data_IF_569693062402
#
_entry.id   IF_569693062402
#
_cell.length_a   1.000
_cell.length_b   1.000
_cell.length_c   1.000
_cell.angle_alpha   90.00
_cell.angle_beta   90.00
_cell.angle_gamma   90.00
#
_symmetry.space_group_name_H-M   'P 1'
#
loop_
_entity.id
_entity.type
_entity.pdbx_description
1 polymer ?
#
# COMPACT_ATOMS: atom_id res chain seq x y z
N UNK A 1 -26.15 -22.75 6.08
CA UNK A 1 -25.96 -22.47 5.06
C UNK A 1 -26.65 -23.29 4.03
N UNK A 2 -27.31 -23.18 3.43
CA UNK A 2 -27.73 -23.86 2.32
C UNK A 2 -27.28 -23.49 0.96
N UNK A 3 -26.25 -24.27 0.68
CA UNK A 3 -25.08 -24.05 -0.48
C UNK A 3 -25.81 -25.14 -1.65
N UNK A 4 -26.42 -26.01 -1.13
CA UNK A 4 -27.48 -26.78 -2.35
C UNK A 4 -28.50 -27.59 -1.85
N UNK A 5 -29.12 -27.60 -2.70
CA UNK A 5 -30.73 -28.05 -2.20
C UNK A 5 -31.06 -29.33 -2.47
N UNK A 6 -31.49 -30.50 -2.02
CA UNK A 6 -31.52 -32.01 -2.47
C UNK A 6 -32.95 -31.65 -3.10
N UNK A 7 -33.63 -32.19 -4.18
CA UNK A 7 -34.58 -31.84 -5.34
C UNK A 7 -35.13 -33.94 -4.93
N UNK A 8 -34.18 -34.77 -5.27
CA UNK A 8 -35.27 -35.97 -4.91
C UNK A 8 -33.54 -36.91 -4.02
N UNK A 9 -33.71 -38.25 -3.98
CA UNK A 9 -32.96 -38.86 -3.05
C UNK A 9 -31.78 -39.10 -4.36
N UNK A 10 -30.55 -38.10 -3.48
CA UNK A 10 -29.08 -38.00 -4.43
C UNK A 10 -29.34 -37.14 -5.48
N UNK A 11 -30.25 -36.30 -5.70
CA UNK A 11 -30.05 -34.91 -6.83
C UNK A 11 -29.75 -33.98 -5.94
N UNK A 12 -29.10 -33.06 -6.59
CA UNK A 12 -28.71 -31.97 -5.60
C UNK A 12 -28.64 -30.65 -6.48
N UNK A 13 -29.38 -29.68 -6.65
CA UNK A 13 -29.47 -28.25 -6.83
C UNK A 13 -27.99 -27.14 -6.23
N UNK A 14 -27.30 -27.13 -6.89
CA UNK A 14 -26.38 -26.62 -6.46
C UNK A 14 -26.76 -24.91 -7.06
N UNK A 15 -26.84 -24.33 -5.66
CA UNK A 15 -27.16 -22.46 -5.93
C UNK A 15 -26.33 -21.95 -7.03
N UNK A 16 -26.23 -20.96 -7.49
CA UNK A 16 -25.64 -19.84 -8.15
C UNK A 16 -24.52 -19.48 -7.78
N UNK A 17 -25.01 -19.00 -5.99
CA UNK A 17 -23.60 -18.24 -5.37
C UNK A 17 -23.31 -19.19 -4.18
N UNK A 18 -23.09 -20.64 -4.72
CA UNK A 18 -22.07 -21.44 -3.84
C UNK A 18 -20.98 -22.07 -3.77
N UNK A 19 -20.33 -21.24 -5.21
CA UNK A 19 -19.03 -21.15 -6.01
C UNK A 19 -18.47 -19.79 -5.35
N UNK A 20 -19.03 -18.45 -5.46
CA UNK A 20 -18.56 -17.41 -4.80
C UNK A 20 -18.20 -17.57 -3.63
N UNK A 21 -19.64 -17.95 -3.16
CA UNK A 21 -19.33 -18.00 -0.89
C UNK A 21 -18.24 -18.92 -0.62
N UNK A 22 -17.72 -20.19 -1.46
CA UNK A 22 -17.22 -21.07 -0.80
C UNK A 22 -15.81 -20.66 -1.10
N UNK A 23 -15.47 -19.89 -2.54
CA UNK A 23 -14.02 -18.85 -2.72
C UNK A 23 -14.06 -18.15 -1.74
N UNK A 24 -14.88 -17.23 -1.59
CA UNK A 24 -14.60 -16.05 -0.22
C UNK A 24 -14.72 -16.51 1.11
N UNK A 25 -15.21 -18.05 1.36
CA UNK A 25 -14.50 -18.68 2.71
C UNK A 25 -12.71 -19.31 2.39
N UNK A 26 -12.80 -19.50 1.43
CA UNK A 26 -11.34 -20.08 0.98
C UNK A 26 -10.43 -18.98 1.89
N UNK A 27 -10.74 -17.79 0.78
CA UNK A 27 -9.50 -16.68 0.70
C UNK A 27 -9.86 -16.19 2.49
N UNK A 28 -10.67 -15.85 2.92
CA UNK A 28 -10.83 -15.95 4.24
C UNK A 28 -9.88 -16.66 5.31
N UNK A 29 -10.37 -17.87 5.18
CA UNK A 29 -9.16 -19.23 6.07
C UNK A 29 -7.67 -18.65 5.63
N UNK A 30 -7.25 -18.41 4.30
CA UNK A 30 -6.17 -18.36 4.03
C UNK A 30 -5.46 -17.06 4.60
N UNK A 31 -5.94 -16.18 4.47
CA UNK A 31 -5.98 -14.54 4.88
C UNK A 31 -5.39 -15.09 6.75
N UNK A 32 -6.50 -15.64 7.34
CA UNK A 32 -6.24 -15.72 8.67
C UNK A 32 -5.24 -16.81 9.11
N UNK A 33 -4.95 -17.67 7.76
CA UNK A 33 -3.37 -18.93 9.05
C UNK A 33 -2.47 -17.52 8.22
N UNK A 34 -2.02 -16.98 7.21
CA UNK A 34 -1.13 -15.75 6.99
C UNK A 34 -0.98 -15.18 8.12
N UNK A 35 -1.71 -14.36 8.44
CA UNK A 35 -1.78 -13.79 9.61
C UNK A 35 -0.91 -14.56 10.90
N UNK A 36 -1.98 -15.36 11.14
CA UNK A 36 -1.02 -16.40 12.47
C UNK A 36 0.11 -17.05 11.90
N UNK A 37 0.67 -17.04 11.41
CA UNK A 37 1.95 -17.70 10.65
C UNK A 37 3.10 -16.71 10.82
N UNK A 38 2.35 -15.23 10.36
CA UNK A 38 3.40 -14.31 10.57
C UNK A 38 3.57 -13.39 11.77
N UNK A 39 2.21 -13.45 12.71
CA UNK A 39 1.90 -13.24 14.10
C UNK A 39 2.59 -14.16 14.82
N UNK A 40 3.11 -15.42 14.71
CA UNK A 40 3.38 -16.10 15.30
C UNK A 40 4.02 -15.81 17.19
N UNK A 41 3.30 -16.34 18.26
CA UNK A 41 4.02 -16.42 19.43
C UNK A 41 3.42 -14.62 19.54
N UNK A 42 2.92 -13.97 19.23
CA UNK A 42 2.21 -12.80 19.30
C UNK A 42 0.37 -12.87 19.56
N UNK A 43 0.47 -12.15 20.78
CA UNK A 43 -1.14 -11.77 21.02
C UNK A 43 -1.65 -10.72 20.60
N UNK A 44 -2.34 -10.36 19.32
CA UNK A 44 -2.79 -9.15 18.82
C UNK A 44 -4.39 -9.57 17.82
N UNK A 45 -4.85 -8.40 18.02
CA UNK A 45 -6.23 -8.33 17.46
C UNK A 45 -5.82 -8.89 16.00
N UNK A 46 -6.55 -9.14 14.83
CA UNK A 46 -6.22 -9.29 13.28
C UNK A 46 -7.51 -8.27 12.74
N UNK A 47 -6.76 -7.59 11.69
CA UNK A 47 -7.71 -6.91 11.11
C UNK A 47 -7.48 -6.83 9.62
N UNK A 48 -8.00 -6.83 8.50
CA UNK A 48 -8.31 -6.67 6.94
C UNK A 48 -8.00 -5.10 6.71
N UNK A 49 -7.49 -4.64 6.18
CA UNK A 49 -7.30 -2.91 6.07
C UNK A 49 -8.28 -2.92 4.59
N UNK A 50 -9.07 -2.12 4.80
CA UNK A 50 -10.05 -1.55 3.80
C UNK A 50 -10.07 -0.21 3.50
N UNK A 51 -9.20 -0.55 2.04
CA UNK A 51 -9.10 1.34 1.46
C UNK A 51 -10.56 1.84 1.15
N UNK A 52 -10.32 3.47 1.13
CA UNK A 52 -11.70 4.30 1.13
C UNK A 52 -12.33 4.64 3.02
N UNK A 53 -12.58 4.15 3.58
CA UNK A 53 -13.23 4.03 5.11
C UNK A 53 -12.30 5.25 5.63
N UNK A 54 -12.88 6.73 5.85
CA UNK A 54 -12.71 7.48 6.40
C UNK A 54 -11.21 8.05 6.63
N UNK A 55 -10.35 7.93 5.51
CA UNK A 55 -9.00 8.12 5.31
C UNK A 55 -8.27 7.61 6.36
N UNK A 56 -8.39 6.34 6.55
CA UNK A 56 -7.51 5.65 7.36
C UNK A 56 -6.50 5.43 7.22
N UNK A 57 -5.47 5.80 7.69
CA UNK A 57 -3.75 5.23 7.62
C UNK A 57 -3.17 4.15 8.71
N UNK A 58 -2.87 3.24 8.66
CA UNK A 58 -2.02 2.47 9.26
C UNK A 58 -0.01 2.50 8.80
N UNK A 59 0.13 2.78 10.22
CA UNK A 59 1.58 2.86 10.40
C UNK A 59 2.52 1.36 10.62
N UNK A 60 3.25 1.13 10.70
CA UNK A 60 3.62 -0.42 11.27
C UNK A 60 4.60 -0.85 10.30
N UNK A 61 5.66 -2.44 10.92
CA UNK A 61 6.64 -3.43 10.59
C UNK A 61 5.73 -3.81 9.58
N UNK A 62 6.18 -4.38 8.61
CA UNK A 62 5.86 -5.35 7.55
C UNK A 62 6.67 -6.71 8.63
N UNK A 63 5.49 -7.87 8.79
CA UNK A 63 5.56 -8.40 9.37
C UNK A 63 6.01 -9.98 8.43
N UNK A 64 5.11 -9.80 7.22
CA UNK A 64 5.44 -11.25 6.39
C UNK A 64 4.61 -10.42 4.90
N UNK A 65 5.03 -10.53 4.00
CA UNK A 65 4.60 -11.15 2.57
C UNK A 65 4.62 -12.11 1.80
N UNK A 66 3.33 -11.95 0.36
CA UNK A 66 3.75 -13.40 0.46
C UNK A 66 2.62 -12.96 -1.22
N UNK A 67 2.24 -13.92 -2.02
CA UNK A 67 1.69 -13.98 -3.19
C UNK A 67 0.04 -14.92 -2.78
N UNK A 68 -1.04 -13.87 -2.85
CA UNK A 68 -2.38 -14.69 -2.44
C UNK A 68 -2.58 -14.67 -3.16
N UNK A 69 -2.60 -14.75 -4.78
CA UNK A 69 -3.54 -15.93 -6.04
C UNK A 69 -1.64 -15.36 -7.03
N UNK A 70 -1.29 -16.07 -7.37
CA UNK A 70 -0.07 -16.58 -8.36
C UNK A 70 -0.91 -16.54 -9.68
N UNK A 71 -1.92 -16.69 -10.09
CA UNK A 71 -2.63 -16.94 -11.59
C UNK A 71 -2.10 -15.11 -11.86
N UNK A 72 -3.14 -14.70 -10.77
CA UNK A 72 -3.51 -12.39 -10.68
C UNK A 72 -2.30 -11.92 -10.45
N UNK A 73 -0.92 -12.51 -9.95
CA UNK A 73 -0.21 -11.73 -9.42
C UNK A 73 -0.11 -10.76 -8.35
N UNK A 74 -1.22 -11.41 -7.91
CA UNK A 74 -2.00 -10.47 -6.31
C UNK A 74 -0.98 -10.77 -5.07
N UNK A 75 -0.19 -9.39 -4.75
CA UNK A 75 0.51 -9.54 -3.37
C UNK A 75 -0.09 -9.23 -2.28
N UNK A 76 0.49 -9.21 -1.00
CA UNK A 76 -0.11 -9.26 0.52
C UNK A 76 0.93 -8.56 1.12
N UNK A 77 0.61 -8.45 1.87
CA UNK A 77 1.43 -7.18 3.19
C UNK A 77 0.91 -7.72 4.25
N UNK A 78 1.46 -8.68 5.99
CA UNK A 78 0.95 -8.78 6.63
C UNK A 78 1.80 -7.53 7.64
N UNK A 79 1.40 -6.48 8.39
CA UNK A 79 1.29 -5.05 9.10
C UNK A 79 1.20 -5.32 10.86
N UNK A 80 2.84 -5.37 11.02
CA UNK A 80 2.14 -5.26 12.86
C UNK A 80 2.30 -4.03 13.47
N UNK A 81 1.11 -3.14 13.41
CA UNK A 81 0.71 -1.91 12.98
C UNK A 81 0.95 -1.71 14.60
N UNK A 82 1.39 -0.33 14.63
CA UNK A 82 1.53 0.99 15.94
C UNK A 82 0.48 0.93 16.76
N UNK A 83 -0.69 0.48 16.45
CA UNK A 83 -1.78 0.59 17.06
C UNK A 83 -2.05 -0.85 17.65
N UNK A 84 -1.12 -1.69 17.94
CA UNK A 84 -1.33 -3.29 18.04
C UNK A 84 -2.11 -4.11 17.66
N UNK A 85 -2.37 -3.71 16.62
CA UNK A 85 -3.22 -4.74 15.70
C UNK A 85 -1.95 -5.53 14.56
N UNK A 86 -2.77 -6.30 13.84
CA UNK A 86 -1.89 -7.10 13.04
C UNK A 86 -2.90 -6.65 11.60
N UNK A 87 -2.20 -6.14 11.09
CA UNK A 87 -3.11 -5.96 9.25
C UNK A 87 -2.88 -6.57 8.20
N UNK A 88 -3.86 -7.26 7.60
CA UNK A 88 -3.85 -7.92 6.54
C UNK A 88 -4.01 -7.00 5.02
N UNK A 89 -3.15 -6.37 4.13
CA UNK A 89 -2.94 -5.33 3.39
C UNK A 89 -3.07 -6.19 2.12
N UNK A 90 -3.62 -6.62 1.62
CA UNK A 90 -4.26 -7.00 -0.49
C UNK A 90 -2.76 -5.73 -0.85
N UNK A 91 -2.52 -6.02 -1.94
CA UNK A 91 -1.74 -4.94 -2.59
C UNK A 91 -2.06 -5.42 -4.07
N UNK A 92 -2.61 -4.21 -4.90
CA UNK A 92 -2.25 -3.85 -6.40
C UNK A 92 -1.99 -5.25 -6.74
N UNK A 93 -2.68 -6.01 -8.19
CA UNK A 93 -1.63 -6.52 -9.39
C UNK A 93 -0.45 -6.29 -9.36
N UNK A 94 0.37 -7.01 -9.82
CA UNK A 94 1.87 -6.65 -10.38
C UNK A 94 2.55 -5.44 -9.07
N UNK A 95 2.18 -5.95 -7.77
CA UNK A 95 3.18 -4.88 -7.16
C UNK A 95 4.17 -5.74 -6.66
N UNK A 96 5.64 -4.57 -6.60
CA UNK A 96 6.56 -5.50 -6.65
C UNK A 96 6.73 -5.13 -4.67
N UNK A 97 7.04 -6.73 -4.15
CA UNK A 97 6.76 -7.07 -2.85
C UNK A 97 8.78 -6.70 -2.63
N UNK A 98 9.37 -6.41 -3.42
CA UNK A 98 10.96 -7.02 -2.87
C UNK A 98 10.89 -5.47 -2.02
N UNK A 99 10.24 -4.19 -2.71
CA UNK A 99 10.28 -3.49 -2.09
C UNK A 99 10.05 -3.16 -0.58
N UNK A 100 9.13 -3.89 0.31
CA UNK A 100 8.64 -4.10 0.89
C UNK A 100 9.23 -5.19 1.97
N UNK A 101 10.34 -4.79 2.36
CA UNK A 101 11.78 -6.16 3.19
C UNK A 101 10.91 -6.35 4.70
N UNK A 102 11.34 -7.79 4.68
CA UNK A 102 10.39 -7.95 6.85
C UNK A 102 11.12 -6.90 7.46
N UNK A 103 10.73 -6.33 8.57
CA UNK A 103 11.02 -5.77 9.42
C UNK A 103 11.22 -4.17 9.30
N UNK A 104 10.81 -3.87 7.97
CA UNK A 104 10.61 -2.26 7.25
C UNK A 104 9.31 -1.70 7.85
N UNK A 105 10.00 -0.59 8.42
CA UNK A 105 8.67 0.06 8.30
C UNK A 105 8.05 0.87 7.25
N UNK A 106 6.70 0.96 7.24
CA UNK A 106 5.79 1.06 5.98
C UNK A 106 4.57 2.32 6.73
N UNK A 107 3.72 2.96 5.96
CA UNK A 107 2.48 3.77 6.26
C UNK A 107 1.80 2.75 5.10
N UNK A 108 0.56 2.31 5.57
CA UNK A 108 -0.09 2.25 4.52
C UNK A 108 -1.57 2.95 4.83
N UNK A 109 -1.92 4.01 3.34
CA UNK A 109 -3.78 4.40 3.25
C UNK A 109 -4.16 4.07 1.84
N UNK A 110 -5.61 4.28 1.86
CA UNK A 110 -6.38 4.37 0.71
C UNK A 110 -5.53 5.29 -0.12
N UNK A 111 -5.48 4.69 -1.14
CA UNK A 111 -5.10 5.71 -2.24
C UNK A 111 -6.48 6.09 -2.93
N UNK A 112 -6.35 7.38 -3.07
CA UNK A 112 -7.83 8.76 -3.48
C UNK A 112 -7.25 8.28 -5.20
N UNK A 113 -5.97 7.90 -5.74
CA UNK A 113 -5.93 7.57 -6.77
C UNK A 113 -6.54 7.41 -7.83
N UNK A 114 -7.61 8.41 -8.95
CA UNK A 114 -8.13 7.93 -9.69
C UNK A 114 -7.35 7.21 -10.79
N UNK A 115 -7.22 6.24 -11.45
CA UNK A 115 -6.82 5.66 -12.54
C UNK A 115 -6.51 6.80 -13.70
N UNK A 116 -5.49 7.11 -14.55
CA UNK A 116 -4.89 7.73 -15.67
C UNK A 116 -6.24 7.37 -16.80
N UNK A 117 -6.34 6.03 -16.72
CA UNK A 117 -7.41 5.83 -17.77
C UNK A 117 -8.38 6.03 -17.61
N UNK A 118 -8.86 6.09 -16.31
CA UNK A 118 -10.98 6.51 -15.73
C UNK A 118 -10.59 7.67 -16.06
N UNK A 119 -9.59 8.74 -15.83
CA UNK A 119 -9.27 10.03 -15.69
C UNK A 119 -9.69 10.76 -17.83
N UNK A 120 -9.24 10.00 -18.14
CA UNK A 120 -8.64 9.91 -20.02
C UNK A 120 -9.72 9.81 -20.49
N UNK A 121 -10.31 8.34 -20.23
CA UNK A 121 -11.51 8.11 -20.82
C UNK A 121 -12.90 9.18 -20.90
N UNK A 122 -13.38 9.81 -19.20
CA UNK A 122 -14.07 10.57 -18.90
C UNK A 122 -13.35 11.95 -19.55
N UNK A 123 -12.01 12.54 -19.49
CA UNK A 123 -11.83 13.88 -20.57
C UNK A 123 -12.23 13.59 -22.32
N UNK A 124 -12.09 12.58 -22.83
CA UNK A 124 -12.51 12.26 -24.09
C UNK A 124 -13.90 12.30 -24.36
N UNK A 125 -14.57 11.83 -23.45
CA UNK A 125 -15.91 11.52 -24.00
C UNK A 125 -16.87 12.67 -23.89
N UNK A 126 -17.88 12.91 -25.10
CA UNK A 126 -19.00 13.69 -25.88
C UNK A 126 -19.95 13.46 -24.95
N UNK A 127 -21.16 14.15 -25.26
CA UNK A 127 -22.55 13.59 -24.04
C UNK A 127 -22.26 12.16 -23.35
N UNK A 128 -21.45 11.78 -22.33
CA UNK A 128 -21.42 10.59 -21.70
C UNK A 128 -20.60 9.33 -23.11
N UNK A 129 -20.31 9.30 -23.95
CA UNK A 129 -19.73 8.33 -24.79
C UNK A 129 -18.71 9.17 -25.55
N UNK A 130 -18.21 7.82 -24.98
CA UNK A 130 -16.54 7.53 -25.28
C UNK A 130 -16.27 6.89 -26.92
N UNK A 131 -15.57 6.79 -27.92
CA UNK A 131 -15.00 6.72 -28.77
C UNK A 131 -14.15 6.48 -29.47
N UNK A 132 -13.80 5.04 -29.55
CA UNK A 132 -11.82 4.85 -29.28
C UNK A 132 -11.23 5.31 -30.68
N UNK A 133 -12.16 5.65 -31.84
CA UNK A 133 -11.59 5.94 -33.45
C UNK A 133 -11.34 7.63 -32.70
N UNK A 134 -11.88 8.08 -32.41
CA UNK A 134 -12.26 9.58 -31.96
C UNK A 134 -10.56 9.78 -31.10
N UNK A 135 -10.19 8.91 -29.94
CA UNK A 135 -9.59 8.73 -29.11
C UNK A 135 -7.80 8.34 -30.23
N UNK A 136 -8.31 7.54 -30.96
CA UNK A 136 -7.00 7.55 -31.71
C UNK A 136 -6.33 8.34 -32.60
N UNK A 137 -7.13 9.16 -33.54
CA UNK A 137 -7.51 10.29 -34.40
C UNK A 137 -6.89 11.55 -33.59
N UNK A 138 -6.76 11.78 -32.38
CA UNK A 138 -6.30 12.79 -31.48
C UNK A 138 -5.00 12.24 -31.31
N UNK A 139 -4.87 11.17 -30.80
CA UNK A 139 -3.55 10.52 -30.83
C UNK A 139 -2.66 10.56 -31.79
N UNK A 140 -3.03 10.57 -32.97
CA UNK A 140 -2.01 10.72 -34.61
C UNK A 140 -2.51 12.10 -34.84
N UNK A 141 -3.04 12.92 -34.46
CA UNK A 141 -2.97 14.75 -34.53
C UNK A 141 -1.47 14.89 -33.86
N UNK A 142 -1.24 14.11 -32.69
CA UNK A 142 0.14 14.43 -31.70
C UNK A 142 1.48 14.33 -32.78
N UNK A 143 1.83 14.37 -33.67
CA UNK A 143 3.27 14.42 -34.52
C UNK A 143 3.76 13.01 -34.77
N UNK A 144 3.24 11.74 -34.62
CA UNK A 144 3.79 10.05 -34.78
C UNK A 144 2.66 9.10 -34.16
N UNK A 145 2.22 8.48 -35.37
CA UNK A 145 0.98 7.32 -34.62
C UNK A 145 2.26 6.42 -34.53
N UNK A 146 3.01 6.27 -33.09
CA UNK A 146 3.60 5.85 -31.79
C UNK A 146 2.79 4.27 -31.44
N UNK A 147 3.00 3.10 -31.86
CA UNK A 147 2.82 1.68 -31.20
C UNK A 147 2.24 2.00 -29.70
N UNK A 148 2.78 2.87 -28.79
CA UNK A 148 2.68 3.41 -27.79
C UNK A 148 0.80 3.74 -27.68
N UNK A 149 0.46 4.76 -28.89
CA UNK A 149 -0.63 5.34 -28.61
C UNK A 149 -2.00 4.19 -29.17
N UNK A 150 -1.65 2.83 -29.95
CA UNK A 150 -2.68 1.98 -30.11
C UNK A 150 -2.80 1.25 -28.53
N UNK A 151 -1.28 0.90 -28.06
CA UNK A 151 -1.58 0.40 -26.90
C UNK A 151 -2.19 1.06 -25.39
N UNK A 152 -1.88 2.18 -25.43
CA UNK A 152 -3.02 3.70 -24.82
C UNK A 152 -4.41 3.41 -25.14
N UNK A 153 -4.55 2.80 -25.97
CA UNK A 153 -6.47 2.69 -26.23
C UNK A 153 -6.46 1.25 -25.95
N UNK A 154 -5.75 0.31 -26.38
CA UNK A 154 -6.08 -0.92 -25.91
C UNK A 154 -6.16 -0.86 -24.29
N UNK A 155 -5.72 -0.52 -24.18
CA UNK A 155 -5.43 -0.31 -22.08
C UNK A 155 -6.58 -0.01 -21.94
N UNK A 156 -7.20 1.41 -22.11
CA UNK A 156 -8.51 1.90 -21.87
C UNK A 156 -9.71 0.98 -22.72
N UNK A 157 -9.84 0.28 -23.44
CA UNK A 157 -10.32 -1.30 -24.13
C UNK A 157 -10.66 -1.69 -23.36
N UNK A 158 -9.52 -2.35 -22.75
CA UNK A 158 -9.72 -3.63 -21.84
C UNK A 158 -10.27 -3.17 -19.95
N UNK A 159 -9.97 -1.80 -19.88
CA UNK A 159 -10.51 -1.22 -18.94
C UNK A 159 -12.17 -1.17 -18.90
N UNK A 160 -12.36 -0.39 -19.64
CA UNK A 160 -14.12 -0.04 -19.88
C UNK A 160 -14.78 -1.77 -20.14
N UNK A 161 -13.93 -2.58 -20.80
CA UNK A 161 -14.42 -4.23 -20.77
C UNK A 161 -14.53 -4.62 -19.40
N UNK A 162 -13.54 -4.34 -18.31
CA UNK A 162 -14.13 -4.63 -16.93
C UNK A 162 -14.86 -4.15 -15.96
N UNK A 163 -15.02 -2.47 -16.06
CA UNK A 163 -16.04 -1.74 -16.03
C UNK A 163 -17.56 -2.29 -16.24
N UNK A 164 -17.62 -2.76 -17.29
CA UNK A 164 -18.64 -2.97 -18.31
C UNK A 164 -18.84 -4.04 -17.52
N UNK A 165 -18.33 -5.58 -17.26
CA UNK A 165 -18.58 -6.54 -16.64
C UNK A 165 -19.31 -6.06 -14.94
N UNK A 166 -18.72 -5.13 -14.79
CA UNK A 166 -19.26 -4.61 -13.64
C UNK A 166 -20.43 -4.00 -12.87
N UNK A 167 -21.09 -3.47 -14.50
CA UNK A 167 -22.42 -2.36 -14.84
C UNK A 167 -22.24 -0.85 -14.78
N UNK A 168 -20.78 -0.71 -14.69
CA UNK A 168 -20.40 0.75 -14.47
C UNK A 168 -20.55 1.12 -16.02
N UNK A 169 -20.41 1.28 -17.13
CA UNK A 169 -20.20 0.82 -18.12
C UNK A 169 -21.13 0.63 -19.26
N UNK A 170 -21.53 1.11 -20.57
CA UNK A 170 -22.37 0.04 -21.16
C UNK A 170 -21.21 0.35 -23.01
N UNK A 171 -21.70 -0.57 -23.33
CA UNK A 171 -20.77 -0.96 -25.17
C UNK A 171 -22.18 -0.42 -25.98
N UNK A 172 -22.12 0.25 -26.80
CA UNK A 172 -23.11 0.45 -27.67
C UNK A 172 -23.38 0.11 -29.14
N UNK A 173 -21.65 0.13 -28.97
CA UNK A 173 -21.22 -0.78 -30.70
C UNK A 173 -19.39 -0.99 -30.61
N UNK A 174 -19.05 -1.45 -31.65
CA UNK A 174 -17.86 -1.51 -31.17
C UNK A 174 -17.20 -0.18 -31.31
N UNK A 175 -16.42 0.10 -30.12
CA UNK A 175 -15.29 1.58 -30.48
C UNK A 175 -16.31 2.02 -29.51
N UNK A 176 -17.46 2.11 -29.42
CA UNK A 176 -18.64 3.29 -29.00
C UNK A 176 -18.99 2.63 -27.67
N UNK A 177 -18.91 3.38 -26.48
CA UNK A 177 -19.13 3.03 -24.72
C UNK A 177 -19.86 4.37 -24.40
N UNK A 178 -20.84 4.02 -23.84
CA UNK A 178 -21.94 4.79 -22.68
C UNK A 178 -20.79 5.01 -21.24
N UNK A 179 -20.68 6.04 -20.71
CA UNK A 179 -20.04 5.92 -19.74
C UNK A 179 -20.89 6.99 -18.99
N UNK A 180 -20.92 6.82 -17.21
CA UNK A 180 -21.32 7.96 -16.35
C UNK A 180 -20.52 9.36 -16.43
N UNK A 181 -21.01 10.14 -16.02
CA UNK A 181 -20.68 11.34 -15.66
C UNK A 181 -19.62 11.21 -14.74
N UNK A 182 -19.45 10.62 -13.75
CA UNK A 182 -18.87 10.23 -12.57
C UNK A 182 -17.98 8.76 -12.13
N UNK A 183 -17.54 8.31 -13.81
CA UNK A 183 -16.58 7.59 -14.34
C UNK A 183 -15.61 7.19 -13.47
N UNK A 184 -14.96 8.51 -13.00
CA UNK A 184 -13.55 8.00 -12.04
C UNK A 184 -13.80 7.79 -10.83
N UNK A 185 -15.14 8.41 -10.32
CA UNK A 185 -15.22 7.74 -9.15
C UNK A 185 -15.60 6.57 -8.90
N UNK A 186 -16.95 5.85 -9.70
CA UNK A 186 -16.91 4.77 -9.90
C UNK A 186 -15.94 3.76 -10.11
N UNK A 187 -14.96 4.29 -10.90
CA UNK A 187 -14.16 3.07 -11.62
C UNK A 187 -13.06 3.13 -10.27
N UNK A 188 -12.85 4.01 -9.11
CA UNK A 188 -11.96 4.12 -8.14
C UNK A 188 -12.93 3.10 -7.21
N UNK A 189 -14.15 3.26 -6.61
CA UNK A 189 -14.88 2.27 -6.06
C UNK A 189 -14.84 0.46 -6.56
N UNK A 190 -14.79 0.73 -7.80
CA UNK A 190 -14.97 -0.70 -8.55
C UNK A 190 -13.54 -1.40 -8.17
N UNK A 191 -12.49 -0.49 -8.08
CA UNK A 191 -10.91 -0.64 -7.87
C UNK A 191 -10.51 -1.58 -6.67
N UNK A 192 -11.53 -0.44 -5.33
CA UNK A 192 -11.32 -0.57 -4.12
C UNK A 192 -11.94 -1.67 -3.55
N UNK A 193 -13.42 -1.92 -4.21
CA UNK A 193 -13.76 -3.19 -3.72
C UNK A 193 -13.43 -5.03 -4.33
N UNK A 194 -12.72 -4.61 -5.47
CA UNK A 194 -12.71 -6.26 -6.13
C UNK A 194 -11.39 -6.25 -6.72
N UNK A 195 -10.84 -5.04 -6.22
CA UNK A 195 -8.95 -5.62 -6.68
C UNK A 195 -7.95 -5.19 -5.77
N UNK A 196 -8.56 -5.15 -4.95
CA UNK A 196 -8.02 -5.00 -3.31
C UNK A 196 -6.83 -3.59 -3.73
N UNK A 197 -7.33 -2.93 -4.88
CA UNK A 197 -6.75 -1.67 -5.27
C UNK A 197 -7.27 -0.43 -4.55
N UNK A 198 -6.79 0.99 -4.46
CA UNK A 198 -6.80 1.82 -3.90
C UNK A 198 -5.89 1.95 -2.46
N UNK A 199 -5.21 1.14 -2.07
CA UNK A 199 -3.55 0.79 -1.85
C UNK A 199 -2.64 1.89 -1.87
N UNK A 200 -2.31 2.30 -1.48
CA UNK A 200 -0.78 3.19 -1.45
C UNK A 200 0.03 3.19 -0.39
N UNK A 201 1.01 2.07 -0.35
CA UNK A 201 2.11 2.01 0.39
C UNK A 201 2.94 2.60 0.59
N UNK A 202 3.86 3.81 1.53
CA UNK A 202 4.64 4.09 1.76
C UNK A 202 5.84 3.31 2.63
N UNK A 203 7.31 3.48 1.64
CA UNK A 203 8.14 3.21 3.09
C UNK A 203 8.70 3.88 3.55
N UNK A 204 8.56 4.10 4.71
CA UNK A 204 9.16 5.03 5.80
C UNK A 204 11.09 4.85 6.09
N UNK A 205 11.07 3.71 6.01
CA UNK A 205 12.59 3.33 6.85
C UNK A 205 12.41 1.56 6.37
N UNK A 206 13.86 1.34 5.45
CA UNK A 206 14.52 0.13 5.31
C UNK A 206 14.83 -0.55 6.79
N UNK A 207 15.11 0.14 7.63
CA UNK A 207 15.99 -0.69 8.68
C UNK A 207 14.80 -0.78 9.98
N UNK A 208 14.78 -2.15 10.41
CA UNK A 208 14.57 -2.59 11.24
C UNK A 208 14.53 -1.47 12.72
N UNK A 209 13.31 -1.52 13.66
CA UNK A 209 13.55 -0.02 14.28
C UNK A 209 14.86 -0.31 15.59
N UNK A 210 15.48 -1.27 16.30
CA UNK A 210 16.17 -1.87 16.84
C UNK A 210 17.43 -1.63 16.32
N UNK A 211 17.77 -1.41 14.75
CA UNK A 211 18.61 -0.46 14.36
C UNK A 211 18.77 0.95 14.46
N UNK A 212 17.42 1.19 13.95
CA UNK A 212 17.50 2.76 14.50
C UNK A 212 18.10 3.63 15.43
N UNK A 213 18.02 2.93 16.97
CA UNK A 213 18.23 3.72 17.98
C UNK A 213 19.73 4.06 17.98
N UNK A 214 20.48 3.50 17.51
CA UNK A 214 21.64 3.86 17.42
C UNK A 214 23.05 4.29 16.13
N UNK A 215 21.76 4.91 14.97
CA UNK A 215 22.46 5.21 13.70
C UNK A 215 22.54 6.79 13.65
N UNK A 216 23.70 6.47 13.02
CA UNK A 216 24.13 8.34 12.58
C UNK A 216 23.31 8.82 11.50
N UNK A 217 22.44 9.25 11.81
CA UNK A 217 21.59 9.73 10.57
C UNK A 217 19.98 10.10 11.01
N UNK A 218 19.65 10.77 10.25
CA UNK A 218 18.17 11.17 10.62
C UNK A 218 17.30 9.49 10.27
N UNK A 219 16.71 8.96 11.28
CA UNK A 219 15.52 8.25 11.21
C UNK A 219 14.22 8.03 11.13
N UNK A 220 13.68 6.91 10.79
CA UNK A 220 12.20 7.52 10.88
C UNK A 220 11.66 7.26 12.79
N UNK A 221 12.31 6.98 13.38
CA UNK A 221 12.22 7.10 15.18
C UNK A 221 12.28 8.83 15.32
N UNK A 222 13.27 9.50 14.69
CA UNK A 222 13.62 11.15 14.84
C UNK A 222 12.42 11.78 14.34
N UNK A 223 11.80 11.24 13.56
CA UNK A 223 10.47 11.76 13.14
C UNK A 223 9.23 11.62 13.85
N UNK A 224 9.11 10.50 14.45
CA UNK A 224 8.04 10.34 15.69
C UNK A 224 8.49 10.69 16.65
N UNK A 225 9.65 11.21 17.75
CA UNK A 225 9.98 12.35 18.26
C UNK A 225 9.52 13.54 18.54
N UNK A 226 9.69 14.29 17.09
CA UNK A 226 9.43 15.34 16.52
C UNK A 226 8.04 15.50 16.53
N UNK A 227 7.40 14.26 16.42
CA UNK A 227 5.44 14.13 16.07
C UNK A 227 5.04 13.85 17.74
N UNK A 228 5.98 13.96 18.45
CA UNK A 228 5.38 13.22 20.12
C UNK A 228 5.01 12.02 20.13
N UNK A 229 5.40 11.39 18.82
CA UNK A 229 4.89 9.36 19.23
C UNK A 229 3.30 9.38 19.51
N UNK A 230 2.41 10.34 18.45
CA UNK A 230 0.95 9.96 18.16
C UNK A 230 0.41 9.07 17.64
N UNK A 231 -0.45 7.93 17.87
CA UNK A 231 -1.22 6.77 17.56
C UNK A 231 -0.20 5.76 17.83
N UNK A 232 0.74 5.91 18.91
CA UNK A 232 1.76 5.02 19.30
C UNK A 232 0.67 3.67 20.26
N UNK A 233 0.49 2.19 20.37
CA UNK A 233 -0.39 1.85 21.42
C UNK A 233 1.04 1.26 22.16
N UNK A 234 0.40 0.63 23.32
CA UNK A 234 1.04 0.41 24.68
C UNK A 234 1.27 -1.09 24.27
N UNK A 235 0.69 -1.74 23.24
CA UNK A 235 1.49 -3.13 23.14
C UNK A 235 1.64 -3.27 21.67
N UNK A 236 2.17 -4.53 21.47
CA UNK A 236 2.56 -4.61 19.84
C UNK A 236 4.17 -4.03 19.88
N UNK A 237 3.99 -3.64 18.40
CA UNK A 237 4.96 -3.22 17.82
C UNK A 237 4.68 -1.41 18.12
N UNK A 238 4.01 -0.73 18.67
CA UNK A 238 3.56 0.46 18.78
C UNK A 238 4.53 0.43 20.60
N UNK A 239 3.99 -0.77 21.05
CA UNK A 239 4.94 -0.53 22.58
C UNK A 239 6.82 -0.77 22.16
N UNK A 240 6.94 -1.60 21.04
CA UNK A 240 8.09 -2.07 20.87
C UNK A 240 8.78 -0.77 20.77
N UNK A 241 8.13 0.35 19.49
CA UNK A 241 8.56 1.35 19.20
C UNK A 241 8.76 2.62 20.46
N UNK A 242 7.83 2.66 21.46
CA UNK A 242 7.85 3.33 22.51
C UNK A 242 9.21 2.88 23.50
N UNK A 243 9.52 1.92 23.36
CA UNK A 243 10.88 1.35 23.90
C UNK A 243 12.17 1.88 23.42
N UNK A 244 12.05 1.90 21.59
CA UNK A 244 13.08 2.01 21.05
C UNK A 244 13.43 3.75 21.07
N UNK A 245 12.01 4.90 20.75
CA UNK A 245 12.22 6.09 20.82
C UNK A 245 13.25 6.13 22.40
N UNK A 246 13.23 5.59 23.66
CA UNK A 246 13.31 5.84 24.68
C UNK A 246 15.22 5.80 24.44
N UNK A 247 14.97 4.68 24.00
CA UNK A 247 16.73 4.23 23.81
C UNK A 247 17.18 5.58 22.52
N UNK A 248 16.64 5.75 21.55
CA UNK A 248 16.97 6.86 20.66
C UNK A 248 17.11 7.85 21.27
N UNK A 249 16.36 8.79 22.17
CA UNK A 249 17.00 9.76 23.24
C UNK A 249 18.21 9.70 23.90
N UNK A 250 18.28 8.97 24.40
CA UNK A 250 19.45 8.11 25.38
C UNK A 250 20.72 8.47 24.26
N UNK A 251 20.44 7.70 22.88
CA UNK A 251 21.68 7.60 22.06
C UNK A 251 21.78 9.04 21.54
N UNK A 252 20.86 10.05 21.28
CA UNK A 252 20.90 11.65 20.98
C UNK A 252 21.44 12.46 21.87
N UNK A 253 21.41 12.39 23.28
CA UNK A 253 21.34 12.47 23.99
C UNK A 253 23.29 12.67 24.68
N UNK A 254 23.68 11.29 24.25
CA UNK A 254 24.89 11.23 24.34
C UNK A 254 25.89 11.83 23.03
N UNK A 255 25.09 12.39 22.30
CA UNK A 255 25.33 12.69 21.15
C UNK A 255 25.27 14.82 21.02
N UNK A 256 24.64 15.25 22.09
CA UNK A 256 24.42 16.44 22.11
C UNK A 256 23.47 16.81 21.27
N UNK A 257 22.34 16.16 20.78
CA UNK A 257 21.75 16.45 20.18
C UNK A 257 19.66 16.56 20.77
N UNK A 258 19.95 16.12 22.11
CA UNK A 258 18.87 16.02 22.83
C UNK A 258 19.02 16.18 24.01
N UNK A 259 18.19 16.73 25.13
CA UNK A 259 18.29 17.12 26.58
C UNK A 259 16.92 16.68 27.50
N UNK A 260 17.38 15.53 28.47
CA UNK A 260 16.52 15.54 29.14
C UNK A 260 16.15 16.86 30.17
N UNK A 261 15.23 17.45 30.70
CA UNK A 261 14.79 17.97 31.16
C UNK A 261 13.33 17.57 32.48
N UNK A 262 13.51 16.63 33.38
CA UNK A 262 12.52 15.88 34.25
C UNK A 262 11.68 15.35 33.05
N UNK A 263 10.67 15.28 33.40
CA UNK A 263 9.50 14.28 32.30
C UNK A 263 9.86 14.81 30.75
N UNK A 264 10.29 15.97 30.59
CA UNK A 264 10.60 16.49 29.12
C UNK A 264 11.89 16.09 28.13
N UNK A 265 11.86 16.16 27.16
CA UNK A 265 12.86 15.65 25.96
C UNK A 265 12.93 17.06 25.11
N UNK A 266 13.92 18.11 25.40
CA UNK A 266 14.51 19.15 24.44
C UNK A 266 15.09 18.51 23.25
N UNK A 267 14.80 18.07 22.31
CA UNK A 267 15.28 17.71 20.92
C UNK A 267 16.01 19.38 20.25
N UNK A 268 17.32 19.18 19.98
CA UNK A 268 18.05 20.13 19.13
C UNK A 268 16.66 20.81 17.79
N UNK A 269 16.96 22.23 17.68
CA UNK A 269 16.16 23.41 16.74
C UNK A 269 15.95 22.35 15.34
N UNK A 270 17.00 22.04 14.82
CA UNK A 270 17.24 21.59 13.25
C UNK A 270 18.01 19.87 13.39
N UNK A 271 17.51 18.63 14.54
CA UNK A 271 17.98 17.79 14.68
C UNK A 271 18.04 16.84 12.85
N UNK A 272 17.04 16.66 12.45
CA UNK A 272 17.03 15.90 11.15
C UNK A 272 18.25 16.31 10.23
N UNK A 273 18.30 18.23 10.12
CA UNK A 273 19.05 18.23 8.98
C UNK A 273 20.56 18.00 9.96
N UNK A 274 20.94 18.16 10.86
CA UNK A 274 22.38 18.06 11.87
C UNK A 274 22.86 16.33 11.30
N UNK A 275 21.55 15.43 11.58
CA UNK A 275 21.81 14.16 11.69
C UNK A 275 21.92 13.54 10.33
N UNK A 276 21.81 14.13 9.00
CA UNK A 276 21.51 14.08 8.00
C UNK A 276 22.84 14.42 7.54
N UNK A 277 23.37 15.67 8.28
CA UNK A 277 25.02 16.18 7.74
C UNK A 277 26.18 15.10 8.07
N UNK A 278 25.71 14.64 9.41
CA UNK A 278 26.61 13.72 10.07
C UNK A 278 26.68 12.67 9.56
N UNK A 279 25.92 11.92 8.81
CA UNK A 279 25.49 10.61 8.28
C UNK A 279 26.27 10.74 6.80
N UNK A 280 26.45 12.52 6.04
CA UNK A 280 27.22 12.39 4.87
C UNK A 280 28.71 12.49 5.35
N UNK A 281 28.92 13.10 6.34
CA UNK A 281 30.28 13.12 6.63
C UNK A 281 30.67 11.88 6.94
N UNK A 282 30.24 11.10 8.25
CA UNK A 282 30.54 9.88 8.15
C UNK A 282 30.59 8.69 7.08
N UNK A 283 29.66 8.51 6.18
CA UNK A 283 29.99 8.33 4.91
C UNK A 283 31.24 8.54 3.82
N UNK A 284 31.33 9.93 4.07
CA UNK A 284 32.61 9.85 3.38
C UNK A 284 34.31 9.51 4.12
N UNK A 285 34.26 9.55 5.20
CA UNK A 285 35.14 9.27 5.82
C UNK A 285 35.65 7.44 5.87
N UNK A 286 34.54 6.77 5.41
CA UNK A 286 34.37 5.38 5.63
C UNK A 286 35.08 5.21 4.04
N UNK A 287 34.15 5.88 3.40
CA UNK A 287 34.58 5.56 1.87
C UNK A 287 36.05 6.08 1.73
N UNK A 288 36.68 6.82 2.06
CA UNK A 288 38.15 7.34 2.03
C UNK A 288 38.94 6.25 3.10
N UNK A 289 38.27 6.01 4.03
CA UNK A 289 39.17 4.55 4.67
C UNK A 289 39.26 3.57 3.58
N UNK A 290 38.47 3.63 2.92
CA UNK A 290 38.13 2.16 1.92
C UNK A 290 38.98 2.32 1.07
N UNK A 291 38.95 3.13 0.28
CA UNK A 291 39.32 3.44 -0.88
C UNK A 291 41.05 4.26 -1.28
N UNK A 292 41.85 4.84 0.40
CA UNK A 292 42.94 5.34 0.49
C UNK A 292 42.53 6.58 0.15
N UNK A 293 42.08 7.20 -0.31
CA UNK A 293 41.86 8.42 -1.06
C UNK A 293 41.17 9.42 0.33
N UNK A 294 42.27 10.61 0.49
CA UNK A 294 42.05 11.47 1.04
C UNK A 294 41.38 12.53 1.22
N UNK A 295 40.33 12.87 1.50
CA UNK A 295 39.31 14.27 1.32
C UNK A 295 39.89 14.81 1.37
N UNK A 296 40.41 15.92 0.34
CA UNK A 296 40.82 17.27 0.41
C UNK A 296 39.37 18.50 0.10
#
# INVERSE_FOLDING_TARGET
MGLATEQQPGVWTIHPETEPTLRAMGERGDIIRNMQRAMSGKQCEFAVFQPGADGHTIVGRVAAKGLADELYNKGYLVIDGTDGKAHYVALPPRSELEQYPTGAVVEVKGSTDVRAADRNIAALSENGIYRTDHHLALAQGQATPNRESREVVAAHVRRLEALRRAGIVEREAEGVWRIPGDLAEQGLQYDVQRLGGGVAVVLKSHLPIERQTRVIGATWLDRQLISGGKGLGDLGFGGEVKAALQQRVDFLTEQGLAERRGPRVILARNLLATLRSRNVAHAAKDLAAETGLEHR
#
